data_IF_479768970802
#
_entry.id   IF_479768970802
#
_cell.length_a   1.000
_cell.length_b   1.000
_cell.length_c   1.000
_cell.angle_alpha   90.00
_cell.angle_beta   90.00
_cell.angle_gamma   90.00
#
_symmetry.space_group_name_H-M   'P 1'
#
loop_
_entity.id
_entity.type
_entity.pdbx_description
1 polymer ?
#
# COMPACT_ATOMS: atom_id res chain seq x y z
N UNK A 1 10.99 26.53 -3.49
CA UNK A 1 10.82 25.96 -1.91
C UNK A 1 10.60 26.88 -0.89
N UNK A 2 10.92 28.21 -0.74
CA UNK A 2 10.60 28.93 0.32
C UNK A 2 9.28 29.25 0.54
N UNK A 3 8.18 29.13 0.33
CA UNK A 3 6.29 28.96 0.19
C UNK A 3 6.09 28.39 1.52
N UNK A 4 7.03 27.42 1.69
CA UNK A 4 5.95 25.92 2.31
C UNK A 4 7.08 26.16 3.18
N UNK A 5 8.24 26.82 3.68
CA UNK A 5 9.22 26.55 5.16
C UNK A 5 8.01 27.01 5.79
N UNK A 6 7.75 26.15 7.30
CA UNK A 6 7.22 25.36 8.19
C UNK A 6 6.03 25.30 8.46
N UNK A 7 5.59 25.03 7.20
CA UNK A 7 4.06 24.52 6.74
C UNK A 7 4.15 22.93 7.04
N UNK A 8 2.97 22.54 8.10
CA UNK A 8 2.47 21.44 8.21
C UNK A 8 1.53 20.90 7.19
N UNK A 9 1.68 19.88 6.76
CA UNK A 9 1.13 18.99 5.63
C UNK A 9 0.74 17.45 6.76
N UNK A 10 -1.15 17.70 6.41
CA UNK A 10 -1.52 16.73 6.57
C UNK A 10 -1.93 15.80 5.58
N UNK A 11 -2.20 16.09 4.57
CA UNK A 11 -2.24 14.79 3.66
C UNK A 11 -1.39 13.23 3.97
N UNK A 12 -1.53 12.27 3.93
CA UNK A 12 -1.10 11.01 3.91
C UNK A 12 0.10 10.29 2.90
N UNK A 13 1.25 9.96 3.66
CA UNK A 13 2.41 9.54 3.30
C UNK A 13 3.16 8.56 3.84
N UNK A 14 3.81 7.78 3.05
CA UNK A 14 3.89 6.42 3.37
C UNK A 14 5.62 6.56 3.68
N UNK A 15 6.35 5.78 3.60
CA UNK A 15 7.60 5.85 3.98
C UNK A 15 8.49 5.42 2.60
N UNK A 16 7.74 4.38 1.75
CA UNK A 16 7.84 4.04 0.66
C UNK A 16 8.46 5.44 -0.27
N UNK A 17 7.25 6.57 -0.05
CA UNK A 17 7.55 7.92 -0.53
C UNK A 17 8.60 8.40 -0.58
N UNK A 18 9.73 8.23 0.15
CA UNK A 18 11.62 8.40 0.03
C UNK A 18 11.94 8.62 -0.99
N UNK A 19 11.98 7.84 -1.86
CA UNK A 19 13.03 6.92 -2.73
C UNK A 19 12.01 7.87 -3.69
N UNK A 20 11.20 8.32 -4.76
CA UNK A 20 10.50 8.78 -6.01
C UNK A 20 10.57 10.05 -5.42
N UNK A 21 10.86 10.66 -4.12
CA UNK A 21 11.14 11.86 -3.62
C UNK A 21 12.27 12.48 -3.98
N UNK A 22 13.07 11.34 -3.60
CA UNK A 22 14.57 12.24 -4.04
C UNK A 22 15.05 11.91 -5.04
N UNK A 23 14.42 10.81 -6.29
CA UNK A 23 14.76 11.03 -7.44
C UNK A 23 14.43 12.01 -7.87
N UNK A 24 13.04 12.66 -7.72
CA UNK A 24 12.21 14.00 -8.46
C UNK A 24 13.49 14.89 -7.81
N UNK A 25 13.71 15.04 -6.63
CA UNK A 25 14.17 16.00 -5.81
C UNK A 25 15.69 16.39 -6.80
N UNK A 26 16.43 15.12 -7.14
CA UNK A 26 17.39 15.01 -8.22
C UNK A 26 17.06 14.93 -9.42
N UNK A 27 16.18 15.05 -10.39
CA UNK A 27 15.69 15.46 -11.78
C UNK A 27 16.32 14.17 -12.00
N UNK A 28 15.99 12.97 -11.59
CA UNK A 28 16.38 11.66 -11.88
C UNK A 28 15.36 11.22 -12.37
N UNK A 29 15.18 10.30 -13.60
CA UNK A 29 14.30 9.26 -14.15
C UNK A 29 14.92 7.96 -14.63
N UNK A 30 14.85 6.95 -13.67
CA UNK A 30 14.95 5.68 -13.77
C UNK A 30 14.50 4.84 -14.89
N UNK A 31 15.56 4.22 -15.89
CA UNK A 31 14.63 3.38 -16.95
C UNK A 31 13.81 3.15 -16.33
N UNK A 32 13.45 1.98 -15.54
CA UNK A 32 12.16 1.07 -15.00
C UNK A 32 12.00 1.62 -13.88
N UNK A 33 10.49 2.56 -13.57
CA UNK A 33 10.05 3.14 -12.47
C UNK A 33 9.25 1.63 -11.68
N UNK A 34 10.03 1.30 -10.67
CA UNK A 34 9.16 0.39 -9.51
C UNK A 34 9.35 0.91 -7.86
N UNK A 35 8.95 2.31 -7.66
CA UNK A 35 8.93 2.79 -7.02
C UNK A 35 7.18 2.33 -6.57
N UNK A 36 6.72 2.58 -5.27
CA UNK A 36 5.70 2.15 -4.79
C UNK A 36 4.75 2.92 -4.28
N UNK A 37 5.68 4.16 -3.98
CA UNK A 37 5.10 5.34 -3.90
C UNK A 37 4.91 6.55 -4.40
N UNK A 38 4.88 7.56 -4.04
CA UNK A 38 4.38 8.44 -4.66
C UNK A 38 5.98 10.34 -4.21
N UNK A 39 5.75 10.44 -5.17
CA UNK A 39 6.89 11.96 -4.93
C UNK A 39 6.35 12.73 -3.97
N UNK A 40 6.84 13.36 -2.97
CA UNK A 40 6.37 14.46 -1.83
C UNK A 40 7.03 15.74 -2.32
N UNK A 41 7.46 16.29 -3.44
CA UNK A 41 8.23 17.22 -3.99
C UNK A 41 6.99 18.16 -4.63
N UNK A 42 5.67 17.90 -5.16
CA UNK A 42 4.57 18.67 -5.15
C UNK A 42 4.33 19.73 -4.19
N UNK A 43 4.14 18.70 -2.74
CA UNK A 43 3.92 19.35 -1.12
C UNK A 43 4.78 20.16 -1.28
N UNK A 44 6.14 20.27 -1.03
CA UNK A 44 7.59 20.84 -0.95
C UNK A 44 7.26 22.18 -1.71
N UNK A 45 6.89 21.76 -2.79
CA UNK A 45 6.93 23.26 -3.77
C UNK A 45 5.55 24.29 -3.36
N UNK A 46 4.56 23.63 -2.72
CA UNK A 46 3.18 24.47 -1.94
C UNK A 46 1.63 24.06 -3.41
N UNK A 47 2.01 22.66 -4.23
CA UNK A 47 1.07 22.14 -5.31
C UNK A 47 0.40 21.41 -3.84
N UNK A 48 -0.89 21.49 -4.54
CA UNK A 48 -1.86 20.23 -3.86
C UNK A 48 -2.55 20.03 -4.79
N UNK A 49 -1.94 17.87 -5.39
CA UNK A 49 -2.49 17.40 -6.04
C UNK A 49 -3.81 16.84 -5.87
N UNK A 50 -4.49 16.94 -6.87
CA UNK A 50 -6.01 16.40 -7.11
C UNK A 50 -5.98 15.11 -6.75
N UNK A 51 -5.23 13.77 -7.04
CA UNK A 51 -4.91 12.59 -6.90
C UNK A 51 -4.00 12.18 -6.57
N UNK A 52 -3.92 12.85 -5.14
CA UNK A 52 -3.51 12.01 -3.71
C UNK A 52 -3.96 10.67 -3.30
N UNK A 53 -3.21 10.05 -2.47
CA UNK A 53 -4.08 8.79 -1.57
C UNK A 53 -4.58 9.42 -0.73
N UNK A 54 -5.74 8.95 -0.48
CA UNK A 54 -6.61 8.67 0.67
C UNK A 54 -6.54 7.90 1.65
N UNK A 55 -6.10 6.75 1.29
CA UNK A 55 -5.05 5.69 2.77
C UNK A 55 -4.29 5.28 2.81
N UNK A 56 -3.49 5.02 3.92
CA UNK A 56 -1.99 4.54 3.62
C UNK A 56 -2.28 2.81 4.20
N UNK A 57 -1.26 1.91 3.84
CA UNK A 57 -0.99 0.92 4.30
C UNK A 57 0.17 0.26 5.14
N UNK A 58 0.42 -0.09 5.67
CA UNK A 58 1.81 -1.06 6.46
C UNK A 58 1.39 -2.76 6.48
N UNK A 59 2.38 -3.43 7.38
CA UNK A 59 2.30 -4.83 7.27
C UNK A 59 3.51 -4.56 8.46
N UNK A 60 3.28 -6.41 8.98
CA UNK A 60 3.93 -6.41 9.96
C UNK A 60 4.31 -8.00 10.03
N UNK A 61 5.67 -8.99 9.90
CA UNK A 61 5.89 -10.17 10.07
C UNK A 61 6.33 -10.09 11.48
N UNK A 62 5.44 -10.61 12.14
CA UNK A 62 6.23 -10.99 13.91
C UNK A 62 6.79 -12.64 13.80
N UNK A 63 7.53 -13.28 13.02
CA UNK A 63 7.68 -14.60 12.77
C UNK A 63 8.96 -14.48 13.93
N UNK A 64 9.70 -13.43 13.96
CA UNK A 64 11.16 -13.36 14.28
C UNK A 64 10.83 -12.86 15.62
N UNK A 65 9.77 -12.37 16.65
CA UNK A 65 9.68 -11.92 17.63
C UNK A 65 9.09 -12.91 18.66
N UNK A 66 9.71 -12.89 20.41
CA UNK A 66 8.73 -13.01 21.23
C UNK A 66 7.37 -13.77 21.22
N UNK A 67 7.01 -12.88 20.44
CA UNK A 67 5.40 -12.89 20.69
C UNK A 67 4.94 -14.22 19.68
N UNK A 68 5.72 -14.54 18.69
CA UNK A 68 5.19 -15.74 18.02
C UNK A 68 4.99 -17.07 18.79
N UNK A 69 6.19 -17.63 20.01
CA UNK A 69 6.41 -18.41 20.61
C UNK A 69 5.28 -18.17 21.70
N UNK A 70 5.08 -16.91 22.21
CA UNK A 70 3.91 -16.79 23.42
C UNK A 70 2.69 -17.18 22.67
N UNK A 71 2.32 -16.77 21.38
CA UNK A 71 1.27 -17.11 20.95
C UNK A 71 0.92 -18.36 20.51
N UNK A 72 1.95 -19.25 20.16
CA UNK A 72 1.93 -20.77 19.64
C UNK A 72 2.13 -20.87 18.28
N UNK A 73 2.40 -19.56 17.50
CA UNK A 73 2.02 -19.85 16.31
C UNK A 73 3.63 -20.41 15.28
N UNK A 74 2.86 -21.13 14.20
CA UNK A 74 4.22 -20.89 13.26
C UNK A 74 5.20 -19.81 12.22
N UNK A 75 5.87 -20.01 11.92
CA UNK A 75 6.59 -18.49 11.36
C UNK A 75 5.37 -18.18 10.00
N UNK A 76 5.41 -19.18 9.13
CA UNK A 76 4.85 -19.21 8.15
C UNK A 76 2.88 -18.03 8.70
N UNK A 77 2.82 -18.01 10.15
CA UNK A 77 1.43 -17.86 10.56
C UNK A 77 1.20 -16.31 11.37
N UNK A 78 2.70 -15.79 11.10
CA UNK A 78 3.10 -14.42 11.80
C UNK A 78 2.94 -13.29 11.10
N UNK A 79 1.48 -12.65 10.33
CA UNK A 79 1.87 -12.03 9.25
C UNK A 79 0.47 -10.81 9.43
N UNK A 80 0.48 -9.45 9.60
CA UNK A 80 -1.08 -8.14 9.54
C UNK A 80 -0.51 -7.24 9.02
N UNK A 81 -1.31 -7.24 8.69
CA UNK A 81 -1.42 -5.70 7.66
C UNK A 81 -2.59 -4.93 8.05
N UNK A 82 -2.01 -3.49 7.41
CA UNK A 82 -3.25 -2.26 8.24
C UNK A 82 -3.54 -1.32 7.02
N UNK A 83 -4.86 -1.22 7.10
CA UNK A 83 -5.29 0.09 6.23
C UNK A 83 -5.83 1.17 7.09
N UNK A 84 -4.94 2.19 6.87
CA UNK A 84 -5.34 3.70 7.09
C UNK A 84 -6.35 4.91 6.69
N UNK A 85 -7.60 4.91 6.44
CA UNK A 85 -7.99 5.78 6.42
C UNK A 85 -8.11 7.18 6.73
N UNK A 86 -9.02 8.39 6.51
CA UNK A 86 -9.08 9.81 7.36
C UNK A 86 -9.64 9.10 8.84
N UNK A 87 -10.83 8.31 8.42
CA UNK A 87 -11.59 8.46 9.79
C UNK A 87 -11.61 7.05 10.54
N UNK A 88 -10.86 5.73 9.56
CA UNK A 88 -10.91 4.09 9.93
C UNK A 88 -9.65 3.94 9.87
N UNK A 89 -9.31 2.80 10.75
CA UNK A 89 -8.33 2.64 11.02
C UNK A 89 -8.61 0.76 11.28
N UNK A 90 -7.85 0.21 10.07
CA UNK A 90 -8.42 -1.27 9.91
C UNK A 90 -7.27 -2.21 9.97
N UNK A 91 -6.97 -3.28 11.02
CA UNK A 91 -5.92 -4.21 11.26
C UNK A 91 -6.50 -5.72 11.15
N UNK A 92 -5.76 -6.31 9.99
CA UNK A 92 -5.80 -7.61 9.78
C UNK A 92 -4.76 -8.41 10.05
N UNK A 93 -5.33 -9.42 11.00
CA UNK A 93 -4.35 -10.36 12.00
C UNK A 93 -4.43 -11.76 10.88
N UNK A 94 -3.50 -12.50 10.73
CA UNK A 94 -3.53 -14.16 10.44
C UNK A 94 -4.05 -14.91 11.48
N UNK A 95 -4.77 -15.31 11.70
CA UNK A 95 -5.18 -16.45 12.34
C UNK A 95 -5.81 -15.91 13.60
N UNK A 96 -6.19 -14.06 13.67
CA UNK A 96 -6.91 -13.73 14.88
C UNK A 96 -8.05 -12.81 14.36
N UNK A 97 -8.81 -12.41 15.40
CA UNK A 97 -9.99 -11.13 14.77
C UNK A 97 -9.32 -9.84 14.40
N UNK A 98 -10.10 -9.52 13.75
CA UNK A 98 -9.44 -7.98 13.49
C UNK A 98 -9.87 -7.20 14.66
N UNK A 99 -8.57 -5.90 13.93
CA UNK A 99 -9.55 -4.79 14.87
C UNK A 99 -9.56 -3.69 14.05
N UNK A 100 -10.73 -3.11 14.47
CA UNK A 100 -11.20 -1.17 13.81
C UNK A 100 -11.18 -0.60 14.96
N UNK A 101 -10.29 0.17 14.16
CA UNK A 101 -10.54 1.65 15.41
C UNK A 101 -11.40 3.29 14.33
N UNK A 102 -12.05 3.66 15.31
CA UNK A 102 -12.68 4.76 14.26
C UNK A 102 -11.59 6.60 14.86
N UNK A 103 -10.87 6.81 14.25
CA UNK A 103 -9.91 7.80 14.28
C UNK A 103 -10.26 8.89 14.32
N UNK A 104 -11.92 9.89 13.58
CA UNK A 104 -12.41 10.78 13.98
C UNK A 104 -13.17 10.46 15.70
N UNK A 105 -13.44 10.14 16.38
CA UNK A 105 -13.97 9.80 18.27
C UNK A 105 -13.16 9.45 19.03
N UNK A 106 -11.89 8.69 18.17
CA UNK A 106 -11.12 7.84 19.22
C UNK A 106 -9.85 8.00 18.28
N UNK A 107 -9.31 8.97 18.51
CA UNK A 107 -7.85 9.67 17.70
C UNK A 107 -6.30 8.70 18.03
N UNK A 108 -6.82 8.12 19.81
CA UNK A 108 -5.67 7.57 20.57
C UNK A 108 -6.09 5.79 20.38
N UNK A 109 -7.15 5.57 18.82
CA UNK A 109 -6.93 4.14 19.34
C UNK A 109 -6.99 3.21 20.33
N UNK A 110 -7.95 3.33 21.57
CA UNK A 110 -8.26 3.12 22.94
C UNK A 110 -9.76 1.87 22.86
N UNK A 111 -10.47 2.66 21.98
CA UNK A 111 -11.62 1.40 21.45
C UNK A 111 -11.69 0.38 19.92
N UNK A 112 -11.39 -0.72 20.87
CA UNK A 112 -11.44 -2.07 19.30
C UNK A 112 -12.60 -2.19 19.20
N UNK A 113 -13.47 -1.73 17.73
CA UNK A 113 -14.60 -1.99 17.16
C UNK A 113 -14.52 -3.08 16.41
N UNK A 114 -13.28 -3.75 16.34
CA UNK A 114 -12.91 -5.53 15.17
C UNK A 114 -14.29 -6.33 15.44
N UNK A 115 -14.82 -6.27 16.26
CA UNK A 115 -16.16 -7.31 16.56
C UNK A 115 -17.22 -6.70 16.70
N UNK A 116 -17.72 -5.29 16.78
CA UNK A 116 -18.80 -4.67 16.83
C UNK A 116 -20.06 -5.30 15.15
N UNK A 117 -20.69 -5.93 16.07
CA UNK A 117 -21.97 -6.64 14.69
C UNK A 117 -21.68 -5.40 13.62
N UNK A 118 -22.16 -4.15 14.15
CA UNK A 118 -22.46 -2.91 13.57
C UNK A 118 -21.94 -2.33 12.68
N UNK A 119 -20.34 -2.20 12.95
CA UNK A 119 -19.60 -2.57 12.09
C UNK A 119 -19.01 -3.66 11.09
N UNK A 120 -20.13 -4.25 10.92
CA UNK A 120 -19.78 -5.87 9.46
C UNK A 120 -19.32 -5.22 7.96
N UNK A 121 -20.07 -4.14 7.74
CA UNK A 121 -20.00 -3.50 6.20
C UNK A 121 -18.53 -2.99 6.21
N UNK A 122 -18.36 -2.02 7.42
CA UNK A 122 -17.48 -1.08 7.12
C UNK A 122 -16.02 -1.98 7.25
N UNK A 123 -15.81 -2.82 7.78
CA UNK A 123 -14.54 -4.27 8.28
C UNK A 123 -14.30 -4.81 6.72
N UNK A 124 -15.66 -5.12 6.14
CA UNK A 124 -15.39 -5.71 4.75
C UNK A 124 -15.01 -4.66 4.15
N UNK A 125 -15.24 -3.59 3.86
CA UNK A 125 -14.60 -2.53 2.82
C UNK A 125 -13.51 -2.41 2.86
N UNK A 126 -12.87 -2.39 3.99
CA UNK A 126 -11.82 -1.88 4.77
C UNK A 126 -10.68 -3.37 3.77
N UNK A 127 -11.33 -4.29 4.66
CA UNK A 127 -10.59 -5.44 4.02
C UNK A 127 -10.38 -5.73 2.44
N UNK A 128 -11.91 -5.80 1.53
CA UNK A 128 -11.35 -5.53 0.50
C UNK A 128 -10.82 -4.56 -0.30
N UNK A 129 -10.10 -3.03 0.33
CA UNK A 129 -9.61 -2.22 -0.21
C UNK A 129 -7.96 -2.78 0.29
N UNK A 130 -8.04 -3.50 1.11
CA UNK A 130 -6.42 -3.64 1.35
C UNK A 130 -6.12 -5.12 0.94
N UNK A 131 -6.94 -6.43 0.36
CA UNK A 131 -6.97 -7.32 -0.57
C UNK A 131 -6.54 -6.59 -1.91
N UNK A 132 -7.02 -5.57 -2.61
CA UNK A 132 -7.14 -5.03 -3.86
C UNK A 132 -5.50 -3.89 -3.96
N UNK A 133 -5.14 -3.34 -2.77
CA UNK A 133 -3.72 -3.27 -2.42
C UNK A 133 -2.48 -4.22 -2.23
N UNK A 134 -2.87 -5.34 -1.44
CA UNK A 134 -2.44 -6.63 -2.01
C UNK A 134 -2.06 -7.55 -3.44
N UNK A 135 -3.28 -7.41 -4.11
CA UNK A 135 -3.09 -7.75 -5.43
C UNK A 135 -2.46 -6.75 -6.32
N UNK A 136 -2.51 -5.67 -6.35
CA UNK A 136 -1.97 -4.14 -7.31
C UNK A 136 -0.60 -4.63 -7.35
N UNK A 137 0.28 -5.15 -5.94
CA UNK A 137 1.24 -5.24 -5.74
C UNK A 137 2.81 -5.75 -7.78
N UNK A 138 2.74 -5.18 -8.23
CA UNK A 138 3.30 -5.14 -9.66
C UNK A 138 4.43 -5.85 -9.10
N UNK A 139 4.97 -7.68 -9.84
CA UNK A 139 5.32 -8.41 -9.32
C UNK A 139 6.41 -8.55 -11.02
N UNK A 140 6.36 -7.51 -11.80
CA UNK A 140 7.51 -7.72 -13.12
C UNK A 140 8.25 -6.35 -12.99
N UNK A 141 8.97 -6.44 -12.31
CA UNK A 141 10.73 -6.00 -11.96
C UNK A 141 11.03 -5.74 -13.12
N UNK A 142 11.47 -6.39 -14.38
CA UNK A 142 12.65 -6.49 -15.43
C UNK A 142 12.32 -5.96 -17.05
N UNK A 143 11.11 -5.69 -16.96
CA UNK A 143 10.32 -5.20 -17.85
C UNK A 143 8.63 -4.23 -17.52
N UNK A 144 9.25 -2.99 -18.51
CA UNK A 144 7.91 -2.20 -18.09
C UNK A 144 6.40 -2.64 -19.05
N UNK A 145 5.42 -1.88 -18.57
CA UNK A 145 3.87 -2.36 -19.83
C UNK A 145 4.07 -2.25 -21.29
N UNK A 146 4.71 -1.49 -21.66
CA UNK A 146 5.13 -0.93 -22.77
C UNK A 146 5.91 -1.80 -23.60
N UNK A 147 7.04 -2.54 -22.78
CA UNK A 147 7.57 -3.57 -23.90
C UNK A 147 6.97 -4.63 -23.67
N UNK A 148 5.79 -4.97 -22.76
CA UNK A 148 4.66 -6.10 -22.47
C UNK A 148 4.15 -6.04 -23.90
N UNK A 149 3.34 -4.53 -23.79
CA UNK A 149 2.42 -4.21 -24.82
C UNK A 149 2.77 -4.46 -26.33
N UNK A 150 4.44 -4.11 -26.68
CA UNK A 150 5.70 -4.19 -28.15
C UNK A 150 5.72 -5.68 -27.79
N UNK A 151 5.51 -6.37 -27.28
CA UNK A 151 5.73 -8.06 -27.17
C UNK A 151 4.63 -9.36 -27.36
N UNK A 152 3.77 -8.68 -26.96
CA UNK A 152 2.17 -9.10 -26.97
C UNK A 152 2.16 -9.60 -28.49
N UNK A 153 1.32 -11.37 -28.69
CA UNK A 153 0.75 -12.02 -30.17
C UNK A 153 1.78 -11.83 -30.70
N UNK A 154 3.12 -11.94 -30.79
CA UNK A 154 4.04 -12.27 -31.67
C UNK A 154 4.70 -13.68 -31.97
N UNK A 155 4.17 -14.20 -30.91
CA UNK A 155 4.72 -15.57 -30.68
C UNK A 155 4.60 -16.51 -32.54
N UNK A 156 3.72 -15.82 -33.05
CA UNK A 156 3.66 -16.58 -34.72
C UNK A 156 4.81 -16.17 -35.29
N UNK A 157 5.16 -15.24 -35.26
CA UNK A 157 6.91 -14.29 -35.95
C UNK A 157 7.62 -15.09 -35.07
N UNK A 158 7.57 -15.75 -34.15
CA UNK A 158 8.94 -17.13 -34.05
C UNK A 158 8.52 -18.25 -33.86
N UNK A 159 7.40 -18.78 -34.71
CA UNK A 159 6.84 -20.19 -35.17
C UNK A 159 5.94 -20.58 -34.23
N UNK A 160 5.43 -19.86 -33.13
CA UNK A 160 4.52 -20.68 -32.09
C UNK A 160 3.55 -20.21 -32.74
N UNK A 161 2.51 -21.53 -32.76
CA UNK A 161 0.90 -21.08 -33.09
C UNK A 161 0.00 -21.63 -31.63
N UNK A 162 -0.98 -21.03 -31.74
CA UNK A 162 -1.79 -21.21 -30.42
C UNK A 162 -3.46 -21.59 -31.30
N UNK A 163 -4.00 -22.51 -31.51
CA UNK A 163 -5.47 -22.45 -31.81
C UNK A 163 -5.77 -22.71 -33.10
N UNK A 164 -4.58 -22.76 -34.04
CA UNK A 164 -4.58 -23.25 -35.53
C UNK A 164 -5.20 -24.60 -35.88
N UNK A 165 -6.17 -24.59 -36.43
CA UNK A 165 -6.86 -25.80 -37.18
C UNK A 165 -6.66 -26.16 -38.35
#
# INVERSE_FOLDING_TARGET
>A
ANATRVQRISAMAEAVDVVPTALDALQIRPALDHTQGRSLMPWVHGDSPSAWRDCVFAEIDYAFRRTRLLLNRRPGECRGWMVRERQWKYVRWQGFAPQLFNLEDDPDEYVDLGQDPRLAAERQRLDERLHAWLNDQHPRLTMDDAEVAQRTDRAKEHGIYYGTW
#
